data_IF_880002735135
#
_entry.id   IF_880002735135
#
_cell.length_a   1.000
_cell.length_b   1.000
_cell.length_c   1.000
_cell.angle_alpha   90.00
_cell.angle_beta   90.00
_cell.angle_gamma   90.00
#
_symmetry.space_group_name_H-M   'P 1'
#
loop_
_entity.id
_entity.type
_entity.pdbx_description
1 polymer ?
#
# COMPACT_ATOMS: atom_id res chain seq x y z
N UNK A 1 -3.17 -5.53 2.31
CA UNK A 1 -3.07 -3.95 1.92
C UNK A 1 -1.94 -3.68 3.43
N UNK A 2 -1.02 -2.68 3.04
CA UNK A 2 0.03 -2.13 4.04
C UNK A 2 -0.65 -0.34 4.36
N UNK A 3 0.41 0.45 4.87
CA UNK A 3 -0.26 1.46 5.78
C UNK A 3 -0.71 2.42 4.38
N UNK A 4 -1.85 3.48 4.18
CA UNK A 4 -2.40 4.20 3.36
C UNK A 4 -2.82 3.59 2.48
N UNK A 5 -2.75 2.25 2.36
CA UNK A 5 -3.94 1.33 1.00
C UNK A 5 -4.98 0.54 1.95
N UNK A 6 -5.83 0.30 0.83
CA UNK A 6 -7.22 -0.30 1.28
C UNK A 6 -7.23 -1.39 -0.11
N UNK A 7 -8.50 -2.09 0.56
CA UNK A 7 -8.38 -3.22 -0.65
C UNK A 7 -10.25 -3.23 -1.20
N UNK A 8 -10.06 -3.20 -2.37
CA UNK A 8 -11.96 -2.80 -2.97
C UNK A 8 -12.34 -4.76 -2.40
N UNK A 9 -13.38 -4.67 -2.79
CA UNK A 9 -14.33 -5.97 -2.78
C UNK A 9 -14.00 -6.94 -3.39
N UNK A 10 -13.53 -6.49 -5.20
CA UNK A 10 -12.79 -7.24 -5.75
C UNK A 10 -10.83 -7.20 -5.68
N UNK A 11 -10.78 -6.77 -4.52
CA UNK A 11 -9.63 -7.23 -3.86
C UNK A 11 -8.17 -6.07 -4.75
N UNK A 12 -8.77 -5.24 -5.20
CA UNK A 12 -8.33 -3.88 -6.29
C UNK A 12 -7.57 -3.55 -4.95
N UNK A 13 -5.85 -2.94 -5.23
CA UNK A 13 -5.88 -1.82 -3.93
C UNK A 13 -5.57 -0.36 -4.54
N UNK A 14 -6.15 0.19 -3.49
CA UNK A 14 -6.02 2.03 -3.59
C UNK A 14 -5.78 2.47 -2.56
N UNK A 15 -5.12 3.86 -3.30
CA UNK A 15 -4.50 4.41 -1.81
C UNK A 15 -5.72 5.19 -1.68
N UNK A 16 -5.09 5.77 -0.12
CA UNK A 16 -5.82 6.62 0.66
C UNK A 16 -5.21 7.50 0.78
N UNK A 17 -4.51 8.36 0.45
CA UNK A 17 -3.93 9.33 0.51
C UNK A 17 -2.73 9.46 -0.65
N UNK A 18 -2.33 10.80 -1.00
CA UNK A 18 -1.00 11.03 -2.24
C UNK A 18 -0.04 10.73 -1.44
N UNK A 19 1.18 10.40 -2.36
CA UNK A 19 2.09 9.84 -1.91
C UNK A 19 3.09 9.17 -2.74
N UNK A 20 4.17 8.33 -2.54
CA UNK A 20 5.39 7.91 -2.54
C UNK A 20 4.73 6.13 -2.76
N UNK A 21 4.77 4.95 -3.52
CA UNK A 21 4.00 4.12 -3.51
C UNK A 21 5.57 2.94 -3.12
N UNK A 22 5.28 2.05 -1.65
CA UNK A 22 6.47 1.47 -1.48
C UNK A 22 5.83 -0.07 -1.46
N UNK A 23 6.74 -1.15 -1.77
CA UNK A 23 6.47 -2.62 -1.82
C UNK A 23 7.81 -3.10 -1.12
N UNK A 24 7.24 -3.44 0.40
CA UNK A 24 7.67 -4.09 0.61
C UNK A 24 7.43 -5.62 1.25
N UNK A 25 8.47 -6.85 1.14
CA UNK A 25 8.25 -8.14 1.26
C UNK A 25 8.69 -8.59 2.94
N UNK A 26 7.45 -9.14 3.46
CA UNK A 26 7.19 -9.56 4.95
C UNK A 26 7.59 -11.15 4.75
N UNK A 27 8.06 -11.08 6.17
CA UNK A 27 8.13 -12.91 6.21
C UNK A 27 6.89 -13.94 5.62
N UNK A 28 7.39 -14.98 5.36
CA UNK A 28 6.35 -16.19 4.64
C UNK A 28 6.17 -15.05 3.63
N UNK A 29 7.15 -14.63 2.65
CA UNK A 29 6.71 -14.69 1.49
C UNK A 29 5.98 -13.57 0.69
N UNK A 30 5.57 -12.77 1.64
CA UNK A 30 4.00 -12.07 1.77
C UNK A 30 4.18 -10.24 1.07
N UNK A 31 3.83 -10.10 -0.06
CA UNK A 31 4.05 -9.08 -0.62
C UNK A 31 3.12 -7.91 0.03
N UNK A 32 3.59 -6.79 0.42
CA UNK A 32 3.04 -5.67 0.67
C UNK A 32 2.67 -4.32 0.21
N UNK A 33 1.94 -3.66 -0.02
CA UNK A 33 1.72 -2.08 -0.68
C UNK A 33 1.52 -1.25 0.48
N UNK A 34 2.34 -0.15 0.38
CA UNK A 34 1.88 1.24 1.22
C UNK A 34 1.87 2.23 0.51
N UNK A 35 1.72 3.37 0.99
CA UNK A 35 2.34 5.02 0.37
C UNK A 35 2.34 5.50 1.66
N UNK A 36 3.94 5.89 1.41
CA UNK A 36 4.36 7.03 2.39
C UNK A 36 4.15 8.20 1.98
N UNK A 37 2.96 8.90 2.77
CA UNK A 37 2.74 10.80 2.15
C UNK A 37 4.12 11.70 1.97
N UNK A 38 3.92 12.29 0.93
CA UNK A 38 5.17 13.59 0.64
C UNK A 38 4.48 14.52 0.93
N UNK A 39 5.45 15.91 1.73
CA UNK A 39 4.63 17.27 1.46
C UNK A 39 5.35 17.35 0.07
N UNK A 40 5.03 18.36 -0.99
CA UNK A 40 5.12 18.71 -1.84
C UNK A 40 6.37 20.47 -2.05
#
# INVERSE_FOLDING_TARGET
PGENVYAGKDHTLHARVDGLVKFEKKAGGKSYVSIEPFDA
#
